data_IF_694998040096
#
_entry.id   IF_694998040096
#
_cell.length_a   1.000
_cell.length_b   1.000
_cell.length_c   1.000
_cell.angle_alpha   90.00
_cell.angle_beta   90.00
_cell.angle_gamma   90.00
#
_symmetry.space_group_name_H-M   'P 1'
#
loop_
_entity.id
_entity.type
_entity.pdbx_description
1 polymer ?
#
# COMPACT_ATOMS: atom_id res chain seq x y z
N UNK A 1 5.91 -8.35 0.47
CA UNK A 1 5.29 -8.46 1.97
C UNK A 1 5.04 -7.12 2.83
N UNK A 2 3.87 -7.06 3.64
CA UNK A 2 2.99 -5.85 4.36
C UNK A 2 3.55 -5.82 5.73
N UNK A 3 3.84 -4.83 5.91
CA UNK A 3 4.33 -5.02 7.43
C UNK A 3 3.89 -3.96 8.45
N UNK A 4 2.50 -3.62 8.21
CA UNK A 4 1.90 -2.44 8.66
C UNK A 4 0.36 -2.97 9.27
N UNK A 5 -0.07 -2.35 10.14
CA UNK A 5 -1.48 -2.46 10.38
C UNK A 5 -2.40 -1.47 9.65
N UNK A 6 -3.64 -1.88 9.55
CA UNK A 6 -4.60 -0.86 9.14
C UNK A 6 -5.23 -0.01 10.41
N UNK A 7 -4.75 1.37 10.39
CA UNK A 7 -5.00 2.19 11.58
C UNK A 7 -6.87 2.60 11.12
N UNK A 8 -6.97 3.75 10.38
CA UNK A 8 -8.40 4.86 10.47
C UNK A 8 -9.11 4.69 9.05
N UNK A 9 -10.10 3.72 9.36
CA UNK A 9 -10.72 3.82 7.25
C UNK A 9 -11.49 5.01 7.31
N UNK A 10 -10.53 5.94 6.91
CA UNK A 10 -10.97 7.37 6.68
C UNK A 10 -10.17 8.17 5.18
N UNK A 11 -11.39 8.25 4.62
CA UNK A 11 -11.49 8.67 2.96
C UNK A 11 -10.25 9.71 2.89
N UNK A 12 -9.75 10.24 3.05
CA UNK A 12 -8.33 11.18 3.65
C UNK A 12 -7.37 10.76 4.17
N UNK A 13 -5.92 10.92 4.18
CA UNK A 13 -5.07 11.02 5.52
C UNK A 13 -5.40 12.40 6.74
N UNK A 14 -5.74 11.86 7.85
CA UNK A 14 -5.79 12.62 8.69
C UNK A 14 -4.40 12.58 10.22
N UNK A 15 -4.19 14.01 9.98
CA UNK A 15 -3.13 14.65 10.91
C UNK A 15 -3.31 14.14 12.30
N UNK A 16 -2.32 13.04 12.97
CA UNK A 16 -2.93 13.11 14.15
C UNK A 16 -3.15 13.91 15.56
N UNK A 17 -1.85 14.84 15.44
CA UNK A 17 -1.81 15.96 15.97
C UNK A 17 -2.74 17.16 16.17
N UNK A 18 -3.22 17.48 14.76
CA UNK A 18 -3.87 18.59 14.69
C UNK A 18 -5.94 18.31 14.35
N UNK A 19 -5.50 16.76 14.04
CA UNK A 19 -7.06 16.59 13.84
C UNK A 19 -7.13 16.62 11.75
N UNK A 20 -6.38 17.78 11.58
CA UNK A 20 -6.78 18.21 9.92
C UNK A 20 -6.51 16.59 9.08
N UNK A 21 -7.46 16.96 8.44
CA UNK A 21 -7.93 16.22 7.13
C UNK A 21 -7.19 16.80 5.75
N UNK A 22 -5.97 15.91 4.87
CA UNK A 22 -5.23 16.20 4.13
C UNK A 22 -5.41 15.08 2.70
N UNK A 23 -5.73 15.90 2.14
CA UNK A 23 -5.96 15.11 0.34
C UNK A 23 -4.61 14.29 -0.30
N UNK A 24 -4.63 13.52 -0.98
CA UNK A 24 -3.73 13.03 -1.34
C UNK A 24 -3.48 12.12 -2.65
N UNK A 25 -2.43 12.10 -3.21
CA UNK A 25 -2.55 12.03 -4.97
C UNK A 25 -1.34 10.90 -5.41
N UNK A 26 -1.67 9.89 -6.04
CA UNK A 26 -0.82 8.66 -6.37
C UNK A 26 0.04 9.23 -7.02
N UNK A 27 1.53 8.97 -7.46
CA UNK A 27 2.21 9.21 -8.49
C UNK A 27 3.20 7.46 -8.80
N UNK A 28 3.27 7.27 -10.14
CA UNK A 28 3.44 6.26 -10.59
C UNK A 28 5.43 6.91 -10.06
N UNK A 29 6.31 5.88 -9.78
CA UNK A 29 7.99 5.93 -9.63
C UNK A 29 8.21 4.77 -10.67
N UNK A 30 8.93 5.53 -11.42
CA UNK A 30 9.97 5.11 -12.35
C UNK A 30 11.21 5.29 -12.38
N UNK A 31 12.05 6.54 -12.07
CA UNK A 31 13.01 6.35 -12.02
C UNK A 31 14.21 5.71 -10.68
N UNK A 32 15.00 4.60 -10.94
CA UNK A 32 15.87 4.00 -9.87
C UNK A 32 16.67 4.53 -9.51
N UNK A 33 16.85 6.04 -9.49
CA UNK A 33 17.70 6.80 -9.12
C UNK A 33 17.15 7.80 -7.87
N UNK A 34 15.71 8.00 -8.16
CA UNK A 34 15.04 8.27 -7.05
C UNK A 34 14.48 7.33 -6.00
N UNK A 35 13.98 6.01 -6.46
CA UNK A 35 13.69 4.98 -5.68
C UNK A 35 15.23 4.96 -4.85
N UNK A 36 16.42 4.73 -5.36
CA UNK A 36 17.44 4.54 -4.41
C UNK A 36 17.52 5.17 -2.70
N UNK A 37 16.32 6.53 -2.73
CA UNK A 37 16.39 6.83 -1.47
C UNK A 37 15.78 6.27 -0.59
N UNK A 38 15.27 5.55 -0.67
CA UNK A 38 14.12 4.88 -0.05
C UNK A 38 14.27 3.37 -0.02
N UNK A 39 15.21 3.36 1.21
CA UNK A 39 15.98 1.86 1.36
C UNK A 39 16.22 1.44 3.30
N UNK A 40 16.64 0.60 3.53
CA UNK A 40 16.46 0.14 4.71
C UNK A 40 17.18 1.24 5.48
N UNK A 41 18.47 1.83 5.03
CA UNK A 41 18.89 3.00 6.52
C UNK A 41 18.27 3.72 6.12
N UNK A 42 17.19 4.68 5.63
CA UNK A 42 16.48 5.35 5.13
C UNK A 42 15.02 4.95 6.12
N UNK A 43 14.77 3.97 6.91
CA UNK A 43 13.69 3.10 7.17
C UNK A 43 12.36 2.56 5.89
N UNK A 44 12.41 2.50 5.13
CA UNK A 44 11.60 2.41 4.04
C UNK A 44 11.89 0.05 3.79
N UNK A 45 12.41 -0.25 4.96
CA UNK A 45 12.57 -1.94 4.42
C UNK A 45 13.44 -2.64 3.94
N UNK A 46 13.46 -2.27 2.82
CA UNK A 46 14.31 -2.83 1.49
C UNK A 46 14.35 -1.63 0.46
N UNK A 47 15.32 -2.20 0.11
CA UNK A 47 16.04 -0.64 -0.88
C UNK A 47 14.74 -1.04 -2.36
N UNK A 48 14.10 -0.30 -2.49
CA UNK A 48 12.69 -0.03 -3.49
C UNK A 48 13.41 0.26 -5.11
N UNK A 49 15.25 0.63 -5.32
CA UNK A 49 15.55 0.41 -6.36
C UNK A 49 15.99 -0.78 -7.19
N UNK A 50 15.88 -1.86 -6.20
CA UNK A 50 16.26 -3.32 -6.70
C UNK A 50 14.98 -3.78 -7.19
N UNK A 51 13.83 -3.61 -7.22
CA UNK A 51 12.68 -4.12 -7.72
C UNK A 51 13.12 -4.35 -9.88
N UNK A 52 13.10 -5.00 -10.45
CA UNK A 52 12.82 -5.59 -11.97
C UNK A 52 11.58 -4.80 -12.73
N UNK A 53 11.75 -4.62 -13.97
CA UNK A 53 11.03 -3.88 -15.05
C UNK A 53 9.50 -4.48 -14.82
N UNK A 54 9.26 -5.79 -14.56
CA UNK A 54 7.80 -6.20 -14.06
C UNK A 54 7.22 -5.48 -12.82
N UNK A 55 7.86 -4.84 -12.30
CA UNK A 55 7.33 -4.63 -10.36
C UNK A 55 6.90 -2.80 -10.95
N UNK A 56 5.61 -2.66 -10.44
CA UNK A 56 5.22 -1.10 -10.87
C UNK A 56 5.11 -0.62 -9.28
N UNK A 57 5.72 0.39 -9.07
CA UNK A 57 6.28 1.22 -8.46
C UNK A 57 4.75 2.55 -8.25
N UNK A 58 4.23 2.69 -7.27
CA UNK A 58 3.66 3.95 -6.50
C UNK A 58 3.83 4.21 -5.49
N UNK A 59 3.81 5.50 -5.04
CA UNK A 59 3.64 6.78 -4.07
C UNK A 59 2.29 7.21 -3.73
N UNK A 60 2.00 7.05 -2.45
CA UNK A 60 1.11 8.07 -1.69
C UNK A 60 1.81 8.90 -1.17
N UNK A 61 1.48 10.41 -2.12
CA UNK A 61 1.63 11.60 -1.69
C UNK A 61 0.89 12.92 -1.18
N UNK A 62 1.26 13.67 -0.21
CA UNK A 62 0.12 14.75 0.08
C UNK A 62 0.00 15.27 -1.32
N UNK A 63 -1.10 15.54 -1.34
CA UNK A 63 -1.78 16.30 -2.70
C UNK A 63 -0.90 17.84 -2.87
N UNK A 64 -0.57 17.86 -4.51
CA UNK A 64 0.27 19.19 -4.74
C UNK A 64 1.49 19.33 -4.36
N UNK A 65 2.50 18.11 -3.67
CA UNK A 65 3.50 17.94 -2.93
C UNK A 65 4.19 16.14 -3.60
N UNK A 66 5.71 16.32 -3.21
CA UNK A 66 6.20 15.06 -3.31
C UNK A 66 6.80 14.78 -1.97
N UNK A 67 5.77 14.87 -1.36
CA UNK A 67 5.94 14.38 0.62
C UNK A 67 5.21 13.21 0.40
N UNK A 68 6.21 11.86 0.53
CA UNK A 68 5.72 10.44 0.38
C UNK A 68 5.23 10.36 1.32
N UNK A 69 3.94 9.66 1.61
CA UNK A 69 3.54 9.34 3.16
C UNK A 69 3.79 7.21 2.93
N UNK A 70 3.35 6.53 1.87
CA UNK A 70 3.53 5.20 1.26
C UNK A 70 4.19 4.91 -0.07
N UNK A 71 4.61 3.76 -0.04
CA UNK A 71 4.95 3.17 -1.27
C UNK A 71 4.49 1.93 -1.03
N UNK A 72 4.03 1.37 -2.32
CA UNK A 72 3.37 0.34 -2.66
C UNK A 72 4.52 -0.43 -3.86
N UNK A 73 4.74 -1.56 -4.34
CA UNK A 73 5.39 -2.39 -5.16
C UNK A 73 4.14 -3.78 -5.86
N UNK A 74 4.16 -3.56 -6.98
CA UNK A 74 2.93 -4.65 -7.46
C UNK A 74 3.56 -5.13 -8.43
N UNK A 75 2.50 -6.41 -9.00
CA UNK A 75 3.19 -7.13 -10.26
C UNK A 75 1.48 -7.48 -10.59
N UNK A 76 1.38 -7.49 -11.79
CA UNK A 76 0.18 -7.94 -12.63
C UNK A 76 0.63 -9.57 -12.74
N UNK A 77 0.12 -9.98 -11.95
CA UNK A 77 -0.45 -11.89 -11.62
C UNK A 77 -1.72 -12.12 -12.27
N UNK A 78 -1.48 -12.61 -14.01
CA UNK A 78 -2.13 -12.39 -14.99
C UNK A 78 -2.80 -14.38 -14.39
N UNK A 79 -1.93 -15.02 -14.03
CA UNK A 79 -2.57 -16.30 -14.28
C UNK A 79 -3.20 -16.48 -12.82
N UNK A 80 -3.18 -15.57 -12.00
CA UNK A 80 -3.88 -15.75 -10.50
C UNK A 80 -4.90 -14.84 -10.88
N UNK A 81 -5.03 -13.77 -11.86
CA UNK A 81 -6.19 -12.59 -12.48
C UNK A 81 -6.31 -11.83 -11.38
N UNK A 82 -5.19 -11.64 -10.20
CA UNK A 82 -5.06 -10.34 -9.66
C UNK A 82 -4.03 -9.61 -9.74
N UNK A 83 -3.68 -8.83 -8.89
CA UNK A 83 -2.81 -7.41 -8.88
C UNK A 83 -2.20 -8.64 -7.51
N UNK A 84 -0.77 -9.11 -7.80
CA UNK A 84 0.23 -9.64 -6.14
C UNK A 84 1.08 -8.45 -5.62
N UNK A 85 0.75 -7.99 -4.59
CA UNK A 85 1.56 -6.74 -3.36
C UNK A 85 2.86 -7.35 -3.67
N UNK A 86 3.85 -7.09 -3.89
CA UNK A 86 5.35 -7.35 -3.52
C UNK A 86 5.91 -6.76 -2.25
N UNK A 87 5.36 -5.53 -2.53
CA UNK A 87 5.90 -4.59 -0.89
C UNK A 87 5.38 -3.39 -1.36
N UNK A 88 4.58 -3.09 0.31
CA UNK A 88 4.10 -1.92 0.84
C UNK A 88 4.28 -1.43 2.18
N UNK A 89 4.08 0.19 2.37
CA UNK A 89 5.30 0.08 3.30
C UNK A 89 4.67 1.91 3.92
N UNK A 90 4.40 2.24 5.04
CA UNK A 90 4.35 3.47 5.60
C UNK A 90 5.57 4.55 5.32
N UNK A 91 5.89 5.66 5.31
CA UNK A 91 6.87 6.42 5.39
C UNK A 91 7.06 6.18 7.09
N UNK A 92 8.69 6.30 7.25
CA UNK A 92 9.11 6.25 8.77
C UNK A 92 8.34 7.18 10.00
N UNK A 93 7.60 8.39 9.06
CA UNK A 93 7.20 9.09 9.93
C UNK A 93 5.50 8.53 10.16
N UNK A 94 5.15 7.71 9.30
CA UNK A 94 3.94 7.09 10.20
C UNK A 94 3.92 5.81 10.31
N UNK A 95 5.48 5.48 10.89
CA UNK A 95 5.33 3.75 11.34
C UNK A 95 5.71 4.12 13.17
N UNK A 96 4.62 3.72 13.69
CA UNK A 96 4.37 3.81 14.84
C UNK A 96 5.68 2.84 15.89
N UNK A 97 5.98 1.31 14.95
CA UNK A 97 6.79 0.66 15.74
C UNK A 97 8.28 1.43 15.86
N UNK A 98 8.69 2.11 15.04
CA UNK A 98 10.04 3.03 14.60
C UNK A 98 9.70 3.93 15.48
N UNK A 99 9.03 5.03 15.59
CA UNK A 99 9.22 6.38 16.07
C UNK A 99 7.77 6.67 17.56
N UNK A 100 7.28 5.59 17.79
CA UNK A 100 6.45 5.30 18.63
C UNK A 100 5.32 6.15 18.55
N UNK A 101 5.02 6.87 17.28
CA UNK A 101 3.98 7.70 16.92
C UNK A 101 3.92 8.15 15.22
N UNK A 102 2.84 8.17 14.93
CA UNK A 102 2.08 8.23 13.83
C UNK A 102 2.00 10.22 13.43
N UNK A 103 2.59 10.42 11.98
CA UNK A 103 2.42 12.12 11.68
C UNK A 103 0.91 11.83 10.87
N UNK A 104 0.48 11.09 10.21
CA UNK A 104 -1.13 10.32 9.67
C UNK A 104 -1.16 8.99 9.80
N UNK A 105 -2.66 9.31 9.82
CA UNK A 105 -3.35 7.93 9.95
C UNK A 105 -4.17 7.27 8.89
N UNK A 106 -4.79 6.56 8.04
CA UNK A 106 -5.14 5.98 6.79
C UNK A 106 -4.13 5.72 6.06
N UNK A 107 -2.94 5.61 5.94
CA UNK A 107 -2.01 5.86 4.82
C UNK A 107 -1.70 3.97 4.37
N UNK A 108 -2.13 2.96 5.20
CA UNK A 108 -1.63 1.95 4.96
C UNK A 108 -3.49 0.85 4.64
N UNK A 109 -4.50 1.64 4.55
CA UNK A 109 -5.58 1.22 3.57
C UNK A 109 -5.45 1.99 2.36
N UNK A 110 -5.13 3.43 2.50
CA UNK A 110 -4.52 3.97 1.30
C UNK A 110 -4.23 2.91 -0.31
N UNK A 111 -2.58 2.51 0.41
CA UNK A 111 -2.03 1.50 -0.37
C UNK A 111 -2.58 0.70 -0.91
N UNK A 112 -3.70 -0.19 -0.13
CA UNK A 112 -4.46 -1.40 -0.40
C UNK A 112 -5.70 -0.75 -1.46
N UNK A 113 -6.00 0.08 -1.31
CA UNK A 113 -7.43 0.72 -2.11
C UNK A 113 -6.40 0.55 -3.50
N UNK A 114 -5.42 1.27 -3.65
CA UNK A 114 -4.86 1.77 -4.57
C UNK A 114 -4.15 0.52 -5.47
N UNK A 115 -3.95 -0.77 -4.48
CA UNK A 115 -3.39 -1.79 -5.31
C UNK A 115 -4.64 -2.52 -6.26
N UNK A 116 -5.97 -2.18 -5.32
CA UNK A 116 -7.37 -2.30 -5.79
C UNK A 116 -7.77 -2.24 -7.18
N UNK A 117 -7.39 -0.85 -6.48
CA UNK A 117 -8.03 0.00 -8.40
C UNK A 117 -6.87 -0.23 -9.66
N UNK A 118 -5.79 -0.35 -9.52
CA UNK A 118 -5.06 -1.24 -10.45
C UNK A 118 -5.08 -2.49 -10.49
N UNK A 119 -6.30 -3.58 -9.69
CA UNK A 119 -6.58 -4.56 -10.10
C UNK A 119 -7.57 -4.33 -10.82
N UNK A 120 -8.53 -3.16 -10.86
CA UNK A 120 -9.81 -3.14 -11.42
C UNK A 120 -8.84 -2.47 -12.90
N UNK A 121 -8.33 -1.56 -13.09
CA UNK A 121 -7.71 -0.96 -13.83
C UNK A 121 -7.48 -2.35 -15.19
N UNK A 122 -6.80 -3.50 -14.71
CA UNK A 122 -6.23 -4.45 -15.45
C UNK A 122 -7.20 -5.09 -15.55
N UNK A 123 -8.24 -5.38 -15.12
CA UNK A 123 -9.43 -6.28 -15.79
C UNK A 123 -9.43 -7.95 -14.70
N UNK A 124 -8.61 -7.17 -13.44
CA UNK A 124 -9.02 -8.78 -12.17
C UNK A 124 -10.00 -8.36 -10.98
N UNK A 125 -11.17 -7.01 -11.61
CA UNK A 125 -12.01 -7.02 -10.54
C UNK A 125 -11.78 -6.43 -9.09
N UNK A 126 -10.82 -5.96 -9.17
CA UNK A 126 -10.46 -5.46 -7.79
C UNK A 126 -8.75 -6.67 -6.73
N UNK A 127 -9.73 -7.82 -7.18
CA UNK A 127 -8.59 -9.10 -6.20
C UNK A 127 -6.92 -8.57 -6.28
N UNK A 128 -6.60 -8.51 -5.16
CA UNK A 128 -5.17 -8.30 -5.06
C UNK A 128 -4.76 -9.56 -3.79
N UNK A 129 -3.83 -9.86 -3.78
CA UNK A 129 -2.93 -11.20 -2.72
C UNK A 129 -1.22 -10.98 -2.53
N UNK A 130 -0.69 -10.86 -1.38
CA UNK A 130 0.08 -10.35 -0.65
C UNK A 130 0.58 -11.71 0.74
N UNK A 131 1.71 -11.58 0.89
CA UNK A 131 2.02 -12.31 1.73
C UNK A 131 2.39 -11.28 2.87
N UNK A 132 1.36 -10.81 4.18
CA UNK A 132 2.03 -10.33 5.63
C UNK A 132 3.35 -10.88 6.03
N UNK A 133 3.51 -9.49 6.71
CA UNK A 133 5.06 -9.81 7.72
C UNK A 133 5.44 -11.10 8.58
N UNK A 134 4.10 -10.75 9.38
CA UNK A 134 3.74 -11.77 10.67
C UNK A 134 2.14 -12.08 10.73
N UNK A 135 2.23 -12.84 11.87
CA UNK A 135 0.87 -13.79 11.65
C UNK A 135 -0.26 -12.77 12.35
N UNK A 136 -0.04 -11.57 13.31
CA UNK A 136 -0.60 -10.55 13.83
C UNK A 136 -1.35 -9.76 13.05
N UNK A 137 -0.33 -9.55 12.08
CA UNK A 137 -0.89 -8.52 10.89
C UNK A 137 -1.46 -9.56 9.90
N UNK A 138 -1.29 -10.38 9.38
CA UNK A 138 -2.15 -11.45 9.21
C UNK A 138 -3.76 -11.62 9.50
N UNK A 139 -3.70 -11.50 10.50
CA UNK A 139 -4.92 -11.95 11.34
C UNK A 139 -5.69 -10.90 11.18
N UNK A 140 -5.14 -9.64 11.77
CA UNK A 140 -6.03 -8.14 11.53
C UNK A 140 -6.14 -8.23 9.91
N UNK A 141 -5.83 -8.26 8.96
CA UNK A 141 -6.56 -8.58 7.61
C UNK A 141 -7.20 -9.43 7.74
N UNK A 142 -8.00 -10.15 8.25
CA UNK A 142 -8.87 -11.54 7.78
C UNK A 142 -9.70 -10.71 8.62
N UNK A 143 -9.74 -9.95 9.84
CA UNK A 143 -10.45 -9.28 10.84
C UNK A 143 -10.79 -7.38 10.05
N UNK A 144 -10.04 -7.26 8.93
CA UNK A 144 -10.17 -5.89 9.17
C UNK A 144 -10.98 -6.00 7.45
N UNK A 145 -10.29 -6.24 7.01
CA UNK A 145 -10.67 -6.72 5.35
C UNK A 145 -11.03 -7.61 4.55
N UNK A 146 -11.75 -8.91 5.43
CA UNK A 146 -12.13 -10.08 5.24
C UNK A 146 -11.17 -10.65 4.20
N UNK A 147 -10.09 -11.00 4.53
CA UNK A 147 -8.32 -11.46 3.67
C UNK A 147 -8.42 -12.81 4.03
N UNK A 148 -8.49 -13.84 2.90
CA UNK A 148 -8.90 -15.57 3.16
C UNK A 148 -7.42 -15.52 3.24
N UNK A 149 -6.84 -16.25 3.92
CA UNK A 149 -5.69 -17.20 3.92
C UNK A 149 -5.53 -18.41 2.98
N UNK A 150 -4.06 -18.61 2.15
CA UNK A 150 -4.61 -18.97 0.96
C UNK A 150 -3.08 -20.19 1.25
N UNK A 151 -2.21 -19.60 2.02
CA UNK A 151 -1.06 -20.47 2.28
C UNK A 151 0.03 -20.78 1.01
N UNK A 152 -0.47 -20.56 -0.32
CA UNK A 152 0.52 -21.35 -1.34
C UNK A 152 1.97 -20.35 -1.34
N UNK A 153 2.10 -19.38 -1.46
CA UNK A 153 3.45 -18.80 -1.61
C UNK A 153 4.01 -19.08 -0.28
N UNK A 154 3.37 -18.78 1.15
CA UNK A 154 3.82 -18.43 2.53
C UNK A 154 3.05 -18.39 3.03
N UNK A 155 2.92 -19.43 4.17
CA UNK A 155 2.43 -19.47 5.55
C UNK A 155 1.54 -18.28 5.63
N UNK A 156 1.73 -17.13 5.56
CA UNK A 156 0.95 -15.90 5.88
C UNK A 156 0.82 -15.16 4.09
N UNK A 157 0.44 -15.84 3.47
CA UNK A 157 -0.17 -15.59 1.96
C UNK A 157 -1.53 -15.33 2.27
N UNK A 158 -2.05 -14.39 1.33
CA UNK A 158 -3.52 -14.26 1.70
C UNK A 158 -4.17 -13.83 0.45
N UNK A 159 -5.31 -13.76 0.08
CA UNK A 159 -6.03 -12.69 -0.88
C UNK A 159 -6.73 -12.32 0.17
N UNK A 160 -7.59 -10.91 -1.20
CA UNK A 160 -8.96 -10.42 -0.68
C UNK A 160 -9.54 -10.24 -2.15
N UNK A 161 -10.67 -10.86 -1.85
CA UNK A 161 -11.66 -10.93 -3.30
C UNK A 161 -12.04 -9.89 -3.86
N UNK A 162 -13.28 -9.70 -4.75
CA UNK A 162 -13.48 -9.20 -5.35
C UNK A 162 -14.29 -7.77 -4.55
N UNK A 163 -15.21 -8.64 -3.92
CA UNK A 163 -16.08 -7.99 -3.01
C UNK A 163 -15.87 -7.19 -2.18
N UNK A 164 -14.93 -7.90 -1.80
CA UNK A 164 -14.46 -7.47 -0.05
C UNK A 164 -13.36 -5.81 -0.92
N UNK A 165 -12.73 -5.88 -1.39
CA UNK A 165 -11.80 -4.95 -2.32
C UNK A 165 -13.16 -3.96 -2.58
N UNK A 166 -13.98 -4.45 -3.14
CA UNK A 166 -15.36 -3.14 -3.80
C UNK A 166 -15.57 -2.34 -2.77
N UNK A 167 -15.66 -2.78 -1.25
CA UNK A 167 -16.18 -2.32 -0.28
C UNK A 167 -15.16 -1.06 0.14
N UNK A 168 -14.15 -1.61 0.27
CA UNK A 168 -12.16 -0.76 0.71
C UNK A 168 -12.44 -0.05 -0.33
N UNK A 169 -12.02 -0.12 -1.72
CA UNK A 169 -12.13 1.11 -2.47
C UNK A 169 -13.41 2.21 -2.62
N UNK A 170 -14.35 1.95 -1.65
CA UNK A 170 -15.41 2.93 -1.56
C UNK A 170 -14.95 3.83 -0.44
N UNK A 171 -14.24 3.39 0.18
CA UNK A 171 -13.88 4.03 1.60
C UNK A 171 -12.93 5.49 1.51
N UNK A 172 -11.54 4.82 0.56
CA UNK A 172 -10.76 6.14 0.34
C UNK A 172 -10.77 6.57 -0.79
N UNK A 173 -10.59 8.12 -0.49
CA UNK A 173 -10.22 8.75 -1.43
C UNK A 173 -9.01 9.41 -1.97
N UNK A 174 -8.69 9.48 -3.31
CA UNK A 174 -7.05 9.93 -3.82
C UNK A 174 -7.68 9.90 -5.19
N UNK A 175 -6.15 10.95 -5.99
CA UNK A 175 -6.29 11.45 -7.15
C UNK A 175 -4.92 10.55 -7.35
N UNK A 176 -5.53 10.08 -9.11
CA UNK A 176 -4.04 9.94 -10.01
C UNK A 176 -3.65 11.07 -10.59
N UNK A 177 -2.31 11.01 -9.94
CA UNK A 177 -1.54 11.92 -10.55
C UNK A 177 -0.85 11.77 -12.18
N UNK A 178 -0.95 12.66 -13.29
CA UNK A 178 -0.34 12.61 -14.70
C UNK A 178 0.64 12.59 -14.24
N UNK A 179 1.75 12.83 -13.63
CA UNK A 179 3.17 12.95 -13.21
C UNK A 179 3.57 11.82 -12.94
N UNK A 180 5.31 11.30 -13.28
CA UNK A 180 5.96 10.35 -12.92
C UNK A 180 7.24 10.67 -12.11
N UNK A 181 7.94 10.13 -11.27
CA UNK A 181 9.28 10.15 -10.89
C UNK A 181 9.78 9.39 -10.91
#
# INVERSE_FOLDING_TARGET
MIPFLIDSLTPCLKNVSTGDIVETEVIRVKRKSFLSKFNERTGWYIDWSEFGDETEIYALVIKGTVDIQGLIAITDDKESNAIYINWACTSPSNNIWRNGSKLYEGVGGHLFAIAMNLSVQKGHGGVVHAIAMDKDILQHYVDTFDAIVVGIMHPYHFVIEEESAKKIMEVYKYEWSDEEL
#
